data_IF_462318825581
#
_entry.id   IF_462318825581
#
_cell.length_a   1.000
_cell.length_b   1.000
_cell.length_c   1.000
_cell.angle_alpha   90.00
_cell.angle_beta   90.00
_cell.angle_gamma   90.00
#
_symmetry.space_group_name_H-M   'P 1'
#
loop_
_entity.id
_entity.type
_entity.pdbx_description
1 polymer ?
#
# COMPACT_ATOMS: atom_id res chain seq x y z
N UNK A 1 25.89 18.45 39.82
CA UNK A 1 24.88 18.54 38.62
C UNK A 1 24.83 18.02 37.56
N UNK A 2 25.48 17.38 36.75
CA UNK A 2 24.91 17.16 35.13
C UNK A 2 24.11 16.11 35.43
N UNK A 3 22.80 16.60 34.38
CA UNK A 3 22.19 15.53 34.13
C UNK A 3 22.36 14.92 32.76
N UNK A 4 22.36 13.48 32.99
CA UNK A 4 23.23 12.56 32.28
C UNK A 4 22.00 12.77 31.08
N UNK A 5 22.06 13.18 29.92
CA UNK A 5 20.90 12.97 28.81
C UNK A 5 20.82 11.25 28.40
N UNK A 6 19.90 10.73 28.82
CA UNK A 6 19.52 8.86 28.23
C UNK A 6 18.70 9.72 26.78
N UNK A 7 19.95 8.49 26.17
CA UNK A 7 19.49 7.94 24.77
C UNK A 7 17.85 8.53 24.09
N UNK A 8 17.93 9.61 23.14
CA UNK A 8 16.94 10.27 22.32
C UNK A 8 16.36 9.72 21.72
N UNK A 9 16.99 8.38 20.88
CA UNK A 9 16.47 7.68 19.79
C UNK A 9 15.09 6.94 20.14
N UNK A 10 15.16 6.69 21.40
CA UNK A 10 13.06 6.11 21.48
C UNK A 10 12.52 6.70 21.50
N UNK A 11 12.54 8.37 21.98
CA UNK A 11 11.64 9.16 22.83
C UNK A 11 10.38 9.31 21.00
N UNK A 12 10.55 9.24 19.73
CA UNK A 12 9.73 9.90 19.32
C UNK A 12 9.28 8.89 17.79
N UNK A 13 9.51 7.70 18.44
CA UNK A 13 8.93 6.00 18.13
C UNK A 13 7.50 6.39 18.37
N UNK A 14 6.61 6.29 17.44
CA UNK A 14 4.84 6.23 17.68
C UNK A 14 4.40 7.58 17.70
N UNK A 15 5.62 8.39 17.69
CA UNK A 15 4.83 10.06 17.90
C UNK A 15 5.32 10.81 16.41
N UNK A 16 3.85 11.43 16.05
CA UNK A 16 4.08 12.46 15.27
C UNK A 16 5.31 12.94 14.96
N UNK A 17 6.08 13.30 13.67
CA UNK A 17 7.17 14.04 13.36
C UNK A 17 7.01 14.72 12.29
N UNK A 18 8.20 15.83 12.31
CA UNK A 18 8.19 16.72 10.64
C UNK A 18 9.24 17.15 10.28
N UNK A 19 9.34 17.35 9.15
CA UNK A 19 10.63 17.73 8.70
C UNK A 19 11.42 18.67 9.38
N UNK A 20 12.96 17.86 9.66
CA UNK A 20 13.70 18.81 10.12
C UNK A 20 13.92 17.78 11.61
N UNK A 21 13.18 17.19 12.25
CA UNK A 21 13.53 16.45 13.79
C UNK A 21 14.42 15.99 13.49
N UNK A 22 15.44 15.65 14.08
CA UNK A 22 16.43 14.54 14.52
C UNK A 22 15.90 13.25 15.36
N UNK A 23 16.35 11.79 14.47
CA UNK A 23 15.67 10.96 15.10
C UNK A 23 17.21 9.69 15.71
N UNK A 24 17.93 9.85 15.21
CA UNK A 24 18.94 9.07 15.48
C UNK A 24 20.62 9.88 15.08
N UNK A 25 21.42 10.36 16.40
CA UNK A 25 22.68 10.46 15.98
C UNK A 25 23.94 9.32 16.44
N UNK A 26 24.23 9.04 15.23
CA UNK A 26 25.04 8.13 14.56
C UNK A 26 26.22 8.03 15.31
N UNK A 27 26.79 8.82 15.68
CA UNK A 27 28.23 9.39 16.59
C UNK A 27 28.20 8.49 17.85
N UNK A 28 27.23 8.30 18.66
CA UNK A 28 26.97 7.30 19.73
C UNK A 28 26.91 5.92 19.26
N UNK A 29 26.89 5.55 17.85
CA UNK A 29 26.22 3.77 17.63
C UNK A 29 27.65 3.17 16.86
N UNK A 30 28.60 3.26 17.57
CA UNK A 30 29.83 2.46 17.06
C UNK A 30 29.29 0.79 17.08
N UNK A 31 29.11 0.75 15.85
CA UNK A 31 29.09 -1.10 15.48
C UNK A 31 27.36 -1.34 14.83
N UNK A 32 26.22 -0.81 14.83
CA UNK A 32 25.15 -0.74 14.63
C UNK A 32 24.86 -0.72 13.32
N UNK A 33 24.36 -1.92 12.37
CA UNK A 33 23.61 -1.55 11.06
C UNK A 33 22.12 -1.09 11.17
N UNK A 34 22.07 0.64 10.69
CA UNK A 34 20.76 0.45 10.74
C UNK A 34 20.60 0.48 9.35
N UNK A 35 18.86 -0.07 8.91
CA UNK A 35 18.19 0.27 7.88
C UNK A 35 17.05 1.10 7.72
N UNK A 36 17.42 2.10 6.43
CA UNK A 36 16.25 3.48 6.57
C UNK A 36 16.00 2.83 5.79
N UNK A 37 14.08 3.49 6.34
CA UNK A 37 13.14 3.78 5.21
C UNK A 37 12.87 4.49 4.39
N UNK A 38 11.51 4.51 4.28
CA UNK A 38 11.31 6.08 3.47
C UNK A 38 11.09 7.24 4.19
N UNK A 39 11.42 8.57 4.15
CA UNK A 39 10.75 10.01 4.78
C UNK A 39 12.05 9.69 5.80
N UNK A 40 12.88 9.47 5.93
CA UNK A 40 14.24 9.83 6.28
C UNK A 40 15.62 10.21 5.51
N UNK A 41 16.24 11.15 6.49
CA UNK A 41 17.64 11.51 5.54
C UNK A 41 18.63 11.00 6.50
N UNK A 42 19.83 10.39 6.02
CA UNK A 42 20.76 11.07 6.94
C UNK A 42 21.88 12.05 6.08
N UNK A 43 22.30 12.44 6.94
CA UNK A 43 23.14 13.64 6.57
C UNK A 43 24.49 13.32 7.98
N UNK A 44 25.54 13.22 7.35
CA UNK A 44 26.61 12.72 7.88
C UNK A 44 26.25 11.79 9.07
N UNK A 45 26.48 12.26 10.44
CA UNK A 45 26.62 11.30 11.44
C UNK A 45 24.45 11.43 12.20
N UNK A 46 23.90 12.71 11.48
CA UNK A 46 22.17 12.97 12.01
C UNK A 46 21.78 12.11 10.89
N UNK A 47 20.23 11.51 11.99
CA UNK A 47 19.36 10.95 10.67
C UNK A 47 18.18 11.77 11.37
N UNK A 48 17.98 12.47 10.36
CA UNK A 48 16.52 13.64 9.89
C UNK A 48 15.63 12.76 9.17
N UNK A 49 13.73 13.80 10.15
CA UNK A 49 13.21 13.75 9.03
C UNK A 49 12.94 14.42 8.09
N UNK A 50 12.54 13.88 6.36
CA UNK A 50 12.36 14.66 5.83
C UNK A 50 10.98 14.80 4.97
N UNK A 51 9.83 14.07 5.80
CA UNK A 51 8.82 13.72 5.53
C UNK A 51 7.62 13.98 6.85
N UNK A 52 7.06 15.08 7.10
CA UNK A 52 5.64 14.44 7.79
C UNK A 52 5.09 13.37 7.91
N UNK A 53 4.63 12.76 9.44
CA UNK A 53 3.89 11.42 9.53
C UNK A 53 4.42 11.04 10.65
N UNK A 54 4.65 9.91 11.01
CA UNK A 54 4.43 8.89 12.51
C UNK A 54 5.92 8.03 12.17
N UNK A 55 6.88 8.75 12.84
CA UNK A 55 8.05 7.41 12.76
C UNK A 55 7.73 6.23 13.43
N UNK A 56 8.04 5.01 12.57
CA UNK A 56 7.92 3.79 13.09
C UNK A 56 9.40 3.15 13.10
N UNK A 57 8.68 2.30 13.71
CA UNK A 57 10.26 0.76 14.16
C UNK A 57 10.12 0.02 13.93
N UNK A 58 10.74 -1.30 13.27
CA UNK A 58 10.91 -2.48 13.16
C UNK A 58 12.14 -3.25 13.53
N UNK A 59 12.31 -4.19 14.74
CA UNK A 59 13.38 -4.69 15.06
C UNK A 59 14.26 -5.36 13.71
N UNK A 60 15.42 -5.83 13.83
CA UNK A 60 16.06 -5.35 14.98
C UNK A 60 16.50 -4.27 14.64
N UNK A 61 16.69 -3.30 13.07
CA UNK A 61 17.46 -1.83 13.66
C UNK A 61 16.41 -0.75 12.29
N UNK A 62 15.38 -1.30 11.96
CA UNK A 62 14.97 -0.42 11.11
C UNK A 62 13.80 0.67 11.38
N UNK A 63 14.25 2.15 10.62
CA UNK A 63 13.21 3.17 10.61
C UNK A 63 12.51 3.90 9.26
N UNK A 64 11.41 4.14 9.55
CA UNK A 64 11.01 4.95 8.64
C UNK A 64 9.62 6.05 8.97
N UNK A 65 9.46 7.24 8.29
CA UNK A 65 8.56 7.76 7.89
C UNK A 65 7.32 7.28 7.58
N UNK A 66 5.90 6.89 8.55
CA UNK A 66 4.91 6.34 8.24
C UNK A 66 4.01 7.87 7.31
N UNK A 67 3.57 8.24 6.13
CA UNK A 67 3.56 9.40 5.61
C UNK A 67 2.04 9.14 5.14
N UNK A 68 0.87 10.28 5.02
CA UNK A 68 -0.34 9.81 3.99
C UNK A 68 0.12 10.56 2.99
N UNK A 69 0.24 10.04 2.04
CA UNK A 69 -0.01 10.85 0.48
C UNK A 69 -1.00 10.57 -0.26
N UNK A 70 -1.40 11.48 -1.39
CA UNK A 70 -2.53 11.00 -2.33
C UNK A 70 -0.88 10.23 -3.68
N UNK A 71 -0.49 11.18 -3.73
CA UNK A 71 0.26 10.57 -4.76
C UNK A 71 1.01 9.35 -4.43
N UNK A 72 1.30 8.29 -5.11
CA UNK A 72 1.98 6.84 -5.09
C UNK A 72 3.72 7.00 -5.24
N UNK A 73 4.59 6.80 -4.75
CA UNK A 73 5.78 6.75 -4.98
C UNK A 73 6.16 4.96 -4.93
N UNK A 74 6.92 4.45 -6.24
CA UNK A 74 7.01 2.71 -6.30
C UNK A 74 7.79 2.38 -5.42
N UNK A 75 8.14 1.60 -4.69
CA UNK A 75 8.78 0.82 -3.78
C UNK A 75 8.74 -0.63 -4.41
N UNK A 76 9.92 -1.52 -4.80
CA UNK A 76 9.88 -2.94 -4.69
C UNK A 76 9.21 -3.75 -3.25
N UNK A 77 9.12 -4.85 -4.02
CA UNK A 77 7.52 -5.62 -3.58
C UNK A 77 6.48 -4.84 -2.87
N UNK A 78 6.19 -3.75 -3.09
CA UNK A 78 4.91 -2.71 -2.94
C UNK A 78 3.74 -3.65 -4.36
N UNK A 79 2.66 -4.03 -3.59
CA UNK A 79 1.61 -4.72 -3.98
C UNK A 79 0.53 -3.90 -4.32
N UNK A 80 0.23 -3.98 -5.71
CA UNK A 80 -0.66 -2.27 -6.52
C UNK A 80 -1.59 -2.96 -7.25
N UNK A 81 -2.38 -1.95 -7.73
CA UNK A 81 -3.41 -1.87 -8.78
C UNK A 81 -3.08 -1.83 -9.65
N UNK A 82 -2.46 -1.37 -11.03
CA UNK A 82 -2.60 -1.33 -11.99
C UNK A 82 -3.51 -1.02 -13.35
N UNK A 83 -3.36 0.21 -13.96
CA UNK A 83 -4.77 0.25 -15.38
C UNK A 83 -3.59 -0.28 -16.14
N UNK A 84 -4.16 -1.26 -17.47
CA UNK A 84 -3.59 -1.42 -18.72
C UNK A 84 -3.86 -0.05 -19.53
N UNK A 85 -2.26 0.73 -20.16
CA UNK A 85 -2.62 1.82 -20.71
C UNK A 85 -2.94 1.35 -22.27
N UNK A 86 -1.26 0.30 -22.43
CA UNK A 86 -0.66 0.34 -24.02
C UNK A 86 -0.42 -1.64 -23.77
N UNK A 87 -0.33 -1.92 -24.57
CA UNK A 87 0.11 -3.32 -24.88
C UNK A 87 1.01 -3.74 -26.19
N UNK A 88 2.73 -3.80 -26.15
CA UNK A 88 4.13 -3.88 -26.83
C UNK A 88 4.12 -5.44 -26.87
N UNK A 89 5.14 -5.53 -28.11
CA UNK A 89 5.41 -6.98 -28.61
C UNK A 89 5.93 -7.44 -27.14
N UNK A 90 6.57 -7.01 -26.16
CA UNK A 90 7.74 -7.26 -25.14
C UNK A 90 6.73 -6.73 -24.19
N UNK A 91 6.62 -5.83 -23.92
CA UNK A 91 5.98 -5.76 -22.13
C UNK A 91 4.55 -4.59 -22.44
N UNK A 92 4.01 -4.37 -21.27
CA UNK A 92 2.69 -3.71 -21.16
C UNK A 92 3.05 -3.04 -20.52
N UNK A 93 2.22 -0.97 -20.63
CA UNK A 93 2.75 -0.20 -20.13
C UNK A 93 1.30 -0.35 -19.27
N UNK A 94 1.44 0.20 -17.82
CA UNK A 94 0.15 0.05 -16.91
C UNK A 94 0.76 1.22 -16.29
N UNK A 95 -0.16 1.65 -15.56
CA UNK A 95 -0.75 2.86 -15.24
C UNK A 95 -0.71 2.24 -13.61
N UNK A 96 0.07 2.64 -12.61
CA UNK A 96 -0.11 2.34 -11.50
C UNK A 96 0.02 3.66 -10.38
N UNK A 97 -0.50 4.30 -10.87
CA UNK A 97 -0.49 5.68 -10.01
C UNK A 97 0.74 6.51 -9.53
N UNK A 98 1.55 5.95 -9.85
CA UNK A 98 3.06 6.38 -9.81
C UNK A 98 3.75 7.91 -10.65
N UNK A 99 4.96 8.46 -10.75
CA UNK A 99 5.18 9.54 -11.35
C UNK A 99 5.32 9.29 -12.44
N UNK A 100 5.60 7.87 -13.22
CA UNK A 100 5.72 7.07 -14.96
C UNK A 100 4.34 6.47 -14.87
N UNK A 101 4.50 5.55 -16.03
CA UNK A 101 3.63 4.48 -16.38
C UNK A 101 4.74 3.31 -16.60
N UNK A 102 4.60 2.10 -15.52
CA UNK A 102 5.10 0.56 -15.40
C UNK A 102 5.65 -0.37 -16.30
N UNK A 103 6.81 -0.88 -16.71
CA UNK A 103 6.33 -1.84 -17.62
C UNK A 103 6.14 -2.90 -16.59
N UNK A 104 5.36 -3.68 -17.29
CA UNK A 104 4.98 -5.73 -17.19
C UNK A 104 5.45 -6.24 -18.10
N UNK A 105 6.85 -6.98 -17.56
CA UNK A 105 7.31 -7.41 -18.78
C UNK A 105 6.29 -9.19 -18.92
N UNK A 106 6.13 -9.75 -20.92
CA UNK A 106 5.26 -10.32 -21.10
C UNK A 106 5.26 -11.45 -20.77
N UNK A 107 6.43 -12.02 -20.08
CA UNK A 107 6.81 -13.59 -19.34
C UNK A 107 6.87 -13.50 -17.54
N UNK A 108 6.58 -12.20 -17.65
CA UNK A 108 6.45 -11.73 -15.70
C UNK A 108 5.25 -12.30 -15.15
N UNK A 109 4.69 -13.61 -15.85
CA UNK A 109 3.57 -14.08 -15.17
C UNK A 109 4.05 -16.26 -14.83
N UNK A 110 2.70 -16.24 -14.48
CA UNK A 110 2.90 -17.85 -14.17
C UNK A 110 2.74 -18.50 -15.17
N UNK A 111 4.16 -19.27 -15.54
CA UNK A 111 3.94 -20.07 -16.51
C UNK A 111 4.36 -19.24 -17.80
N UNK A 112 4.73 -17.71 -17.80
CA UNK A 112 5.10 -16.68 -18.61
C UNK A 112 5.85 -17.58 -20.00
N UNK A 113 5.74 -17.87 -21.42
CA UNK A 113 6.89 -18.16 -22.33
C UNK A 113 6.55 -17.31 -23.68
N UNK A 114 7.65 -17.13 -24.13
CA UNK A 114 6.97 -16.17 -26.07
C UNK A 114 5.94 -17.23 -26.30
N UNK A 115 5.15 -18.68 -26.32
CA UNK A 115 4.26 -19.21 -26.94
C UNK A 115 3.18 -18.85 -25.83
N UNK A 116 2.91 -18.59 -24.86
CA UNK A 116 1.54 -18.28 -24.05
C UNK A 116 1.50 -16.72 -23.26
N UNK A 117 1.78 -15.69 -23.98
CA UNK A 117 1.41 -14.52 -23.80
C UNK A 117 0.24 -14.12 -23.00
N UNK A 118 -0.18 -13.54 -21.64
CA UNK A 118 -1.82 -13.26 -21.45
C UNK A 118 -2.13 -12.19 -22.99
N UNK A 119 -2.76 -12.06 -22.75
CA UNK A 119 -3.67 -10.68 -23.79
C UNK A 119 -4.44 -10.42 -22.98
N UNK A 120 -4.28 -9.19 -22.57
CA UNK A 120 -5.03 -7.93 -21.85
C UNK A 120 -5.51 -6.41 -22.39
N UNK A 121 -6.36 -6.21 -22.61
CA UNK A 121 -7.21 -5.35 -23.09
C UNK A 121 -6.48 -4.01 -22.70
N UNK A 122 -6.94 -2.64 -23.57
CA UNK A 122 -7.14 -1.60 -22.49
C UNK A 122 -7.41 -1.09 -21.71
N UNK A 123 -7.03 -0.99 -20.30
CA UNK A 123 -8.21 -0.62 -19.40
C UNK A 123 -8.16 -1.78 -18.42
N UNK A 124 -7.48 -2.63 -18.99
CA UNK A 124 -7.59 -3.97 -18.11
C UNK A 124 -7.19 -3.26 -16.44
N UNK A 125 -7.45 -4.74 -15.43
CA UNK A 125 -7.35 -3.93 -14.14
C UNK A 125 -6.47 -5.20 -13.92
N UNK A 126 -4.71 -4.79 -13.14
CA UNK A 126 -3.88 -6.05 -13.07
C UNK A 126 -3.48 -5.58 -11.28
N UNK A 127 -3.88 -6.52 -10.52
CA UNK A 127 -2.99 -6.95 -9.45
C UNK A 127 -1.80 -7.34 -9.51
N UNK A 128 -0.98 -6.73 -9.14
CA UNK A 128 0.91 -6.37 -9.75
C UNK A 128 1.66 -6.44 -8.35
N UNK A 129 2.82 -7.08 -8.21
CA UNK A 129 3.90 -6.80 -7.38
C UNK A 129 4.97 -6.16 -8.41
N UNK A 130 5.35 -4.66 -7.57
CA UNK A 130 6.40 -4.30 -8.27
C UNK A 130 7.80 -4.83 -7.84
N UNK A 131 8.28 -4.96 -9.03
CA UNK A 131 10.11 -6.13 -8.88
C UNK A 131 10.68 -5.02 -8.65
N UNK A 132 11.50 -4.17 -9.35
CA UNK A 132 12.40 -2.62 -9.67
C UNK A 132 11.55 -1.31 -9.68
N UNK A 133 12.02 0.03 -8.96
CA UNK A 133 11.85 1.17 -9.00
C UNK A 133 12.86 1.83 -8.63
N UNK A 134 13.73 1.93 -9.48
CA UNK A 134 14.73 2.53 -9.57
C UNK A 134 14.68 4.40 -10.00
N UNK A 135 15.35 5.11 -9.30
CA UNK A 135 14.80 6.30 -9.27
C UNK A 135 15.34 6.86 -10.59
N UNK A 136 14.83 7.54 -11.50
CA UNK A 136 15.04 7.67 -13.03
C UNK A 136 14.67 7.11 -14.09
N UNK A 137 14.30 5.79 -13.37
CA UNK A 137 13.69 4.55 -14.35
C UNK A 137 12.10 4.16 -14.45
N UNK A 138 12.05 3.74 -15.49
CA UNK A 138 10.11 3.38 -15.25
C UNK A 138 10.12 2.11 -14.27
N UNK A 139 8.92 2.15 -13.35
CA UNK A 139 8.90 0.59 -12.38
C UNK A 139 8.85 -0.61 -13.09
N UNK A 140 9.14 -1.33 -12.91
CA UNK A 140 9.08 -2.84 -13.36
C UNK A 140 8.24 -3.80 -12.43
N UNK A 141 6.83 -4.37 -12.95
CA UNK A 141 6.43 -5.18 -12.85
C UNK A 141 6.60 -6.94 -12.74
N UNK A 142 5.36 -7.60 -12.31
CA UNK A 142 5.43 -9.32 -12.14
C UNK A 142 3.88 -9.59 -11.46
N UNK A 143 3.21 -10.25 -12.38
CA UNK A 143 2.15 -11.00 -12.47
C UNK A 143 2.53 -12.60 -11.36
N UNK A 144 3.82 -11.92 -10.40
CA UNK A 144 4.44 -13.33 -9.87
C UNK A 144 4.73 -12.68 -8.22
N UNK A 145 4.70 -13.45 -7.50
CA UNK A 145 5.54 -13.52 -6.16
C UNK A 145 6.79 -13.60 -6.36
N UNK A 146 7.63 -13.58 -5.40
CA UNK A 146 9.46 -13.98 -5.16
C UNK A 146 9.46 -15.35 -5.35
N UNK A 147 8.81 -16.34 -5.44
CA UNK A 147 8.93 -17.87 -6.07
C UNK A 147 8.49 -18.10 -7.50
N UNK A 148 8.19 -17.32 -8.30
CA UNK A 148 7.40 -17.31 -9.29
C UNK A 148 6.13 -17.86 -9.90
N UNK A 149 5.26 -17.95 -8.66
CA UNK A 149 3.69 -18.42 -8.43
C UNK A 149 2.63 -17.17 -8.89
N UNK A 150 1.62 -17.11 -9.22
CA UNK A 150 1.03 -16.47 -9.40
C UNK A 150 0.66 -15.31 -8.04
N UNK A 151 0.14 -16.70 -7.07
CA UNK A 151 -0.45 -16.12 -5.50
C UNK A 151 -1.29 -14.95 -5.68
N UNK A 152 -2.07 -15.08 -6.37
CA UNK A 152 -3.33 -13.87 -6.22
C UNK A 152 -3.18 -12.78 -7.13
N UNK A 153 -1.99 -12.11 -7.54
CA UNK A 153 -1.63 -11.91 -8.63
C UNK A 153 -2.38 -12.36 -10.25
N UNK A 154 -2.48 -10.98 -11.18
CA UNK A 154 -2.97 -11.13 -12.47
C UNK A 154 -4.03 -9.85 -12.57
N UNK A 155 -4.93 -10.57 -13.99
CA UNK A 155 -6.23 -9.94 -14.10
C UNK A 155 -7.25 -9.72 -13.29
N UNK A 156 -7.50 -8.93 -12.69
CA UNK A 156 -8.95 -8.68 -11.49
C UNK A 156 -10.11 -8.56 -12.76
N UNK A 157 -11.42 -9.65 -12.86
CA UNK A 157 -12.66 -9.06 -13.52
C UNK A 157 -13.76 -8.31 -13.04
N UNK A 158 -14.60 -7.26 -13.62
CA UNK A 158 -15.91 -6.88 -13.00
C UNK A 158 -15.41 -6.24 -11.47
N UNK A 159 -16.27 -6.18 -11.11
CA UNK A 159 -16.04 -5.11 -9.79
C UNK A 159 -16.10 -3.60 -10.25
N UNK A 160 -15.84 -2.64 -8.89
CA UNK A 160 -15.67 -1.61 -8.73
C UNK A 160 -13.93 -1.28 -8.47
N UNK A 161 -14.04 -0.22 -8.84
CA UNK A 161 -12.60 0.10 -8.16
C UNK A 161 -13.01 2.22 -7.89
N UNK A 162 -12.53 2.17 -6.61
CA UNK A 162 -12.46 3.31 -6.19
C UNK A 162 -10.90 3.95 -5.88
N UNK A 163 -10.49 5.22 -5.89
CA UNK A 163 -9.15 5.68 -4.67
C UNK A 163 -9.14 6.00 -3.71
N UNK A 164 -8.26 6.00 -2.97
CA UNK A 164 -8.33 6.20 -2.24
C UNK A 164 -7.12 7.23 -1.46
N UNK A 165 -6.83 7.78 -0.18
CA UNK A 165 -4.98 7.73 0.18
C UNK A 165 -3.99 6.48 0.55
N UNK A 166 -3.28 6.34 0.62
CA UNK A 166 -2.17 5.23 0.65
C UNK A 166 -2.13 5.02 2.02
N UNK A 167 -2.50 6.05 3.05
CA UNK A 167 -2.68 6.35 4.39
C UNK A 167 -3.79 5.12 4.42
N UNK A 168 -5.22 5.41 3.73
CA UNK A 168 -6.56 4.23 4.16
C UNK A 168 -5.37 2.98 3.30
N UNK A 169 -4.89 2.46 2.37
CA UNK A 169 -4.43 1.33 1.99
C UNK A 169 -3.74 0.52 2.58
N UNK A 170 -2.87 1.49 3.73
CA UNK A 170 -1.68 0.87 4.46
C UNK A 170 -2.83 0.39 5.93
N UNK A 171 -3.94 0.88 6.27
CA UNK A 171 -4.62 0.50 7.13
C UNK A 171 -5.49 -0.42 7.07
N UNK A 172 -6.26 -0.55 5.94
CA UNK A 172 -6.82 -2.03 5.15
C UNK A 172 -5.79 -3.09 5.15
N UNK A 173 -4.52 -2.81 5.16
CA UNK A 173 -3.53 -3.96 4.74
C UNK A 173 -2.91 -4.57 5.92
N UNK A 174 -3.24 -3.26 7.32
CA UNK A 174 -3.06 -4.06 8.30
C UNK A 174 -3.01 -5.31 8.81
N UNK A 175 -1.92 -5.62 10.00
CA UNK A 175 -2.54 -7.00 10.52
C UNK A 175 -2.49 -6.42 12.11
N UNK A 176 -3.18 -7.11 13.00
CA UNK A 176 -4.69 -7.80 12.71
C UNK A 176 -5.30 -6.85 11.63
N UNK A 177 -6.32 -7.41 11.10
CA UNK A 177 -6.88 -7.67 10.32
C UNK A 177 -7.88 -5.70 10.48
N UNK A 178 -7.89 -4.63 9.80
CA UNK A 178 -8.44 -3.46 10.09
C UNK A 178 -10.49 -3.48 10.04
N UNK A 179 -10.63 -3.27 11.05
CA UNK A 179 -11.91 -2.82 11.82
C UNK A 179 -13.00 -3.24 10.90
N UNK A 180 -12.59 -2.32 10.22
CA UNK A 180 -14.20 -2.11 8.83
C UNK A 180 -13.96 -3.59 7.89
N UNK A 181 -12.84 -3.63 8.07
CA UNK A 181 -12.59 -4.60 6.36
C UNK A 181 -13.63 -6.10 7.68
N UNK A 182 -13.13 -6.50 8.86
CA UNK A 182 -13.96 -7.43 9.87
C UNK A 182 -15.01 -7.39 9.64
N UNK A 183 -15.92 -6.30 10.04
CA UNK A 183 -17.21 -6.52 10.32
C UNK A 183 -18.06 -6.51 9.20
N UNK A 184 -17.12 -5.92 7.85
CA UNK A 184 -17.75 -6.11 6.46
C UNK A 184 -17.64 -7.91 6.51
N UNK A 185 -16.87 -8.12 6.58
CA UNK A 185 -16.79 -10.05 6.14
C UNK A 185 -17.78 -10.87 7.17
N UNK A 186 -18.01 -10.23 8.39
CA UNK A 186 -18.76 -11.05 8.94
C UNK A 186 -20.37 -11.34 8.62
N UNK A 187 -21.01 -10.35 7.60
CA UNK A 187 -22.19 -10.43 7.15
C UNK A 187 -22.31 -10.09 5.83
N UNK A 188 -21.08 -10.14 4.52
CA UNK A 188 -21.30 -9.90 3.50
C UNK A 188 -20.18 -10.62 2.43
N UNK A 189 -20.53 -11.22 1.79
CA UNK A 189 -19.97 -12.04 0.69
C UNK A 189 -19.25 -10.95 -0.26
N UNK A 190 -17.84 -11.25 -0.21
CA UNK A 190 -17.12 -9.88 -1.29
C UNK A 190 -15.63 -10.27 -1.40
N UNK A 191 -15.47 -9.86 -2.72
CA UNK A 191 -13.91 -10.02 -2.61
C UNK A 191 -13.30 -8.48 -2.50
N UNK A 192 -11.79 -8.16 -2.15
CA UNK A 192 -11.39 -6.97 -2.65
C UNK A 192 -9.65 -7.10 -2.81
N UNK A 193 -9.41 -6.39 -3.67
CA UNK A 193 -7.75 -6.03 -3.37
C UNK A 193 -7.31 -4.69 -2.79
N UNK A 194 -6.52 -4.83 -2.50
CA UNK A 194 -6.04 -3.77 -2.45
C UNK A 194 -4.80 -3.04 -2.45
N UNK A 195 -4.67 -1.79 -3.47
CA UNK A 195 -3.28 -1.66 -3.80
C UNK A 195 -2.47 -0.53 -2.66
N UNK A 196 -1.25 -0.74 -2.34
CA UNK A 196 -0.62 0.40 -1.53
C UNK A 196 -0.43 1.36 -2.15
N UNK A 197 -0.51 2.10 -3.41
CA UNK A 197 -1.13 2.76 -4.47
C UNK A 197 -2.34 3.65 -4.29
N UNK A 198 -3.12 3.19 -3.36
CA UNK A 198 -4.10 3.83 -3.28
C UNK A 198 -5.20 3.74 -4.04
N UNK A 199 -5.70 2.32 -4.42
CA UNK A 199 -6.68 2.19 -5.86
C UNK A 199 -6.87 0.86 -4.75
N UNK A 200 -8.60 0.79 -4.39
CA UNK A 200 -9.05 -0.54 -3.91
C UNK A 200 -9.86 -0.92 -4.95
N UNK A 201 -9.88 -2.44 -5.35
CA UNK A 201 -10.81 -2.81 -6.00
C UNK A 201 -11.89 -3.73 -5.38
N UNK A 202 -12.89 -4.10 -5.52
CA UNK A 202 -14.19 -4.75 -4.67
C UNK A 202 -15.58 -5.40 -5.93
N UNK A 203 -15.21 -6.66 -5.73
CA UNK A 203 -16.49 -7.30 -6.12
C UNK A 203 -17.47 -8.01 -5.18
N UNK A 204 -18.90 -7.73 -5.64
CA UNK A 204 -19.63 -8.62 -5.08
C UNK A 204 -20.75 -8.85 -5.94
N UNK A 205 -21.93 -9.76 -5.47
CA UNK A 205 -22.83 -10.51 -6.35
C UNK A 205 -23.73 -9.23 -6.72
N UNK A 206 -23.92 -8.54 -5.96
CA UNK A 206 -25.26 -7.85 -5.32
C UNK A 206 -24.16 -6.16 -5.89
N UNK A 207 -24.69 -5.16 -6.83
CA UNK A 207 -24.14 -3.78 -6.78
C UNK A 207 -24.60 -3.19 -5.61
N UNK A 208 -25.66 -3.35 -4.73
CA UNK A 208 -25.86 -2.25 -3.42
C UNK A 208 -24.76 -3.33 -2.52
N UNK A 209 -24.33 -4.17 -2.44
CA UNK A 209 -23.25 -4.71 -1.59
C UNK A 209 -22.30 -3.62 -1.88
N UNK A 210 -21.57 -3.89 -3.22
CA UNK A 210 -20.36 -3.65 -3.73
C UNK A 210 -20.25 -1.38 -3.47
N UNK A 211 -21.69 -1.27 -3.46
CA UNK A 211 -22.11 0.32 -3.13
C UNK A 211 -21.76 0.24 -1.77
N UNK A 212 -22.10 -0.46 -0.78
CA UNK A 212 -22.07 0.23 0.55
C UNK A 212 -20.64 -0.21 1.01
N UNK A 213 -19.82 -1.64 0.67
CA UNK A 213 -18.66 -1.86 0.91
C UNK A 213 -17.77 -0.21 0.88
N UNK A 214 -18.07 -0.18 -0.30
CA UNK A 214 -16.80 0.96 -1.38
C UNK A 214 -17.12 2.43 -0.24
N UNK A 215 -18.67 2.29 0.09
CA UNK A 215 -18.40 3.80 1.21
C UNK A 215 -18.04 3.64 2.60
N UNK A 216 -18.56 2.26 2.91
CA UNK A 216 -17.53 1.84 4.14
C UNK A 216 -16.41 2.46 4.17
N UNK A 217 -15.40 1.56 3.18
CA UNK A 217 -14.18 1.95 3.62
C UNK A 217 -13.87 3.13 3.20
N UNK A 218 -14.36 3.82 1.99
CA UNK A 218 -14.01 5.35 1.62
C UNK A 218 -14.08 6.20 2.82
N UNK A 219 -15.01 6.25 3.79
CA UNK A 219 -15.24 7.09 5.13
C UNK A 219 -15.09 6.12 6.41
N UNK A 220 -13.82 5.50 6.02
CA UNK A 220 -12.98 4.66 7.19
C UNK A 220 -11.56 5.46 8.07
N UNK A 221 -11.01 6.08 7.07
CA UNK A 221 -10.24 6.60 6.79
C UNK A 221 -9.93 7.41 8.69
N UNK A 222 -11.10 8.47 8.82
CA UNK A 222 -10.71 9.32 9.72
C UNK A 222 -11.02 8.35 11.47
N UNK A 223 -11.77 7.58 11.29
CA UNK A 223 -13.03 7.04 12.55
C UNK A 223 -11.57 6.05 12.95
N UNK A 224 -12.01 6.15 14.87
CA UNK A 224 -11.48 4.96 15.20
C UNK A 224 -12.14 3.65 15.14
N UNK A 225 -11.07 2.10 15.52
CA UNK A 225 -12.26 1.02 14.98
C UNK A 225 -13.42 0.63 15.57
N UNK A 226 -13.42 1.98 16.64
CA UNK A 226 -15.09 1.41 16.98
C UNK A 226 -15.95 1.87 16.36
N UNK A 227 -15.64 2.93 15.61
CA UNK A 227 -16.87 4.11 15.37
C UNK A 227 -16.67 3.16 13.74
N UNK A 228 -15.45 3.22 13.21
CA UNK A 228 -16.14 1.79 11.88
C UNK A 228 -16.70 0.34 12.27
N UNK A 229 -16.56 0.31 12.95
CA UNK A 229 -17.49 -0.77 13.66
C UNK A 229 -18.67 -0.33 13.52
N UNK A 230 -19.74 1.04 14.53
CA UNK A 230 -20.46 0.91 14.69
C UNK A 230 -21.19 1.71 13.16
N UNK A 231 -20.46 2.72 12.30
CA UNK A 231 -20.41 3.12 11.19
C UNK A 231 -21.24 1.64 10.26
N UNK A 232 -20.66 0.53 9.76
CA UNK A 232 -20.71 -0.75 8.96
C UNK A 232 -22.13 -1.00 9.64
N UNK A 233 -22.67 -1.26 11.23
CA UNK A 233 -23.38 -1.88 11.91
C UNK A 233 -24.85 -0.81 10.89
N UNK A 234 -24.68 0.92 11.14
CA UNK A 234 -25.86 1.40 10.37
C UNK A 234 -26.06 1.36 8.91
N UNK A 235 -24.63 1.10 8.45
CA UNK A 235 -24.78 1.05 6.64
C UNK A 235 -25.53 -0.62 6.60
N UNK A 236 -25.68 -1.11 6.87
CA UNK A 236 -25.96 -2.79 6.69
C UNK A 236 -27.24 -2.56 7.29
N UNK A 237 -27.95 -1.72 8.27
CA UNK A 237 -29.19 -1.67 8.51
C UNK A 237 -29.78 -1.26 7.40
N UNK A 238 -29.52 0.10 7.22
CA UNK A 238 -30.17 0.73 5.76
C UNK A 238 -30.08 -0.33 4.60
N UNK A 239 -28.82 -1.08 4.43
CA UNK A 239 -29.47 -2.02 2.92
C UNK A 239 -30.22 -2.69 3.10
N UNK A 240 -30.63 -3.18 4.68
CA UNK A 240 -31.65 -4.56 4.72
C UNK A 240 -32.80 -4.07 4.55
N UNK A 241 -33.34 -2.30 5.07
CA UNK A 241 -34.68 -1.78 4.67
C UNK A 241 -34.77 -1.33 3.05
N UNK A 242 -34.35 -1.71 2.47
CA UNK A 242 -34.14 -1.47 1.08
C UNK A 242 -34.52 -2.65 -0.15
N UNK A 243 -33.72 -3.54 0.38
CA UNK A 243 -34.00 -4.67 -0.09
C UNK A 243 -35.65 -5.57 0.09
#
# INVERSE_FOLDING_TARGET
>A
MVEKSSSSSSILVDQPVVPGDVVLDLSNMTNETIKLGGGLRQDHDAISVAKVGKLRFSKPNKYWVESSQKRYVPCAEDCVLGIVVDSRSDNFLVDIKGPSLAFLPVLAFEGGTRRNIPKFEMGALLYVRVVKANPGMNPELACTDASGKAAGFGHLKDGYIFDCSTGLSRMLLSSPTCPVLESLGKKLSFETAVGINGRVWVNADSPSTTIVVSNAIMNSETLSGVQQRIMVDKLLNNLKLSS
#
